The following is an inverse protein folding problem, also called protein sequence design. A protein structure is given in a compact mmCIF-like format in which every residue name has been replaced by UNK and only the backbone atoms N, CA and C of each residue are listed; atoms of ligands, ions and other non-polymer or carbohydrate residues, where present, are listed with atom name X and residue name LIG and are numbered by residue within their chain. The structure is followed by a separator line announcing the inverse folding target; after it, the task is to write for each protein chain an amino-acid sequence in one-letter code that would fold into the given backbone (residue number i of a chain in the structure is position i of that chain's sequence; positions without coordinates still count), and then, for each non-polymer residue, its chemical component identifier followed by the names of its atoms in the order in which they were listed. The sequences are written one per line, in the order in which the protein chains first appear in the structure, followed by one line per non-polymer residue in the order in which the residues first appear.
data_IF_175474923281
#
_entry.id   IF_175474923281
#
_cell.length_a   1.000
_cell.length_b   1.000
_cell.length_c   1.000
_cell.angle_alpha   90.00
_cell.angle_beta   90.00
_cell.angle_gamma   90.00
#
_symmetry.space_group_name_H-M   'P 1'
#
loop_
_entity.id
_entity.type
_entity.pdbx_description
1 polymer ?
#
# COMPACT_ATOMS: atom_id res chain seq x y z
N UNK A 1 71.94 -43.48 -2.48
CA UNK A 1 70.82 -43.03 -2.22
C UNK A 1 70.47 -41.84 -2.88
N UNK A 2 69.30 -41.95 -4.32
CA UNK A 2 68.57 -41.13 -4.70
C UNK A 2 67.04 -40.38 -3.93
N UNK A 3 67.56 -38.57 -4.30
CA UNK A 3 66.58 -38.10 -3.11
C UNK A 3 66.02 -37.11 -4.67
N UNK A 4 65.14 -37.82 -4.99
CA UNK A 4 63.73 -36.83 -6.08
C UNK A 4 62.49 -35.28 -5.56
N UNK A 5 63.45 -33.91 -5.96
CA UNK A 5 62.85 -33.10 -4.95
C UNK A 5 60.98 -33.31 -6.13
N UNK A 6 59.92 -33.63 -5.94
CA UNK A 6 58.94 -33.15 -6.70
C UNK A 6 58.20 -32.06 -5.86
N UNK A 7 58.13 -30.81 -7.09
CA UNK A 7 57.56 -29.60 -6.79
C UNK A 7 55.59 -29.63 -6.68
N UNK A 8 55.18 -29.79 -5.94
CA UNK A 8 53.85 -29.65 -5.87
C UNK A 8 53.37 -28.60 -6.60
N UNK A 9 52.81 -28.18 -7.90
CA UNK A 9 52.39 -26.82 -7.74
C UNK A 9 50.93 -26.46 -8.05
N UNK A 10 50.47 -26.09 -6.61
CA UNK A 10 48.68 -26.09 -6.11
C UNK A 10 48.88 -24.74 -7.25
N UNK A 11 47.92 -25.23 -7.75
CA UNK A 11 47.55 -23.75 -8.98
C UNK A 11 46.36 -23.34 -8.37
N UNK A 12 46.34 -22.58 -7.77
CA UNK A 12 44.69 -22.01 -7.07
C UNK A 12 43.61 -21.33 -8.80
N UNK A 13 43.11 -22.24 -8.85
CA UNK A 13 41.59 -21.80 -9.88
C UNK A 13 40.92 -20.59 -9.25
N UNK A 14 41.11 -19.49 -8.96
CA UNK A 14 40.11 -18.52 -8.69
C UNK A 14 39.36 -18.51 -9.82
N UNK A 15 38.12 -19.13 -9.47
CA UNK A 15 37.06 -19.34 -10.34
C UNK A 15 36.24 -17.96 -10.13
N UNK A 16 36.78 -16.84 -10.89
CA UNK A 16 35.84 -16.01 -11.26
C UNK A 16 34.64 -16.18 -11.60
N UNK A 17 33.59 -16.03 -10.56
CA UNK A 17 32.08 -15.79 -11.63
C UNK A 17 32.22 -14.79 -11.93
N UNK A 18 31.23 -14.57 -12.82
CA UNK A 18 31.39 -13.42 -12.96
C UNK A 18 29.73 -13.47 -12.94
N UNK A 19 29.44 -12.22 -12.53
CA UNK A 19 28.20 -12.18 -11.68
C UNK A 19 27.37 -11.30 -12.32
N UNK A 20 26.82 -12.13 -13.29
CA UNK A 20 25.69 -11.63 -14.23
C UNK A 20 24.79 -10.98 -13.34
N UNK A 21 24.38 -9.81 -13.28
CA UNK A 21 23.48 -9.25 -12.74
C UNK A 21 22.13 -9.84 -13.30
N UNK A 22 21.28 -10.27 -12.10
CA UNK A 22 20.20 -10.79 -12.77
C UNK A 22 19.01 -10.09 -13.00
N UNK A 23 18.88 -9.48 -13.45
CA UNK A 23 17.95 -8.13 -14.37
C UNK A 23 16.58 -9.22 -14.37
N UNK A 24 16.02 -9.23 -13.75
CA UNK A 24 14.73 -9.85 -13.65
C UNK A 24 13.60 -9.50 -14.38
N UNK A 25 12.88 -10.43 -15.49
CA UNK A 25 11.97 -10.03 -15.94
C UNK A 25 10.80 -10.23 -15.40
N UNK A 26 9.92 -8.92 -14.79
CA UNK A 26 8.77 -8.64 -14.29
C UNK A 26 7.33 -8.75 -14.61
N UNK A 27 6.81 -9.30 -14.14
CA UNK A 27 5.10 -9.40 -14.38
C UNK A 27 4.77 -7.92 -14.51
N UNK A 28 3.31 -7.55 -14.89
CA UNK A 28 3.25 -6.62 -14.89
C UNK A 28 2.00 -6.27 -13.30
N UNK A 29 2.19 -4.80 -13.24
CA UNK A 29 1.54 -4.44 -11.88
C UNK A 29 -0.18 -5.32 -11.54
N UNK A 30 -0.61 -5.32 -12.97
CA UNK A 30 -1.51 -6.47 -12.85
C UNK A 30 -1.31 -7.60 -13.07
N UNK A 31 -0.46 -8.28 -13.51
CA UNK A 31 -0.46 -9.75 -13.20
C UNK A 31 0.01 -10.24 -11.57
N UNK A 32 0.82 -9.14 -11.17
CA UNK A 32 1.72 -9.36 -9.84
C UNK A 32 0.31 -9.14 -9.26
N UNK A 33 -0.29 -8.03 -8.92
CA UNK A 33 -1.84 -7.90 -8.27
C UNK A 33 -2.71 -9.02 -8.18
N UNK A 34 -3.12 -9.56 -9.41
CA UNK A 34 -4.13 -10.70 -9.58
C UNK A 34 -3.76 -11.61 -9.14
N UNK A 35 -2.55 -12.16 -9.11
CA UNK A 35 -1.42 -13.56 -8.42
C UNK A 35 -1.75 -13.33 -6.84
N UNK A 36 -1.07 -11.83 -6.15
CA UNK A 36 -0.91 -12.17 -5.26
C UNK A 36 -2.65 -11.26 -4.67
N UNK A 37 -2.91 -11.04 -4.94
CA UNK A 37 -4.84 -10.69 -4.31
C UNK A 37 -5.52 -11.02 -5.21
N UNK A 38 -5.77 -12.51 -5.46
CA UNK A 38 -6.69 -12.91 -6.15
C UNK A 38 -8.31 -12.35 -6.40
N UNK A 39 -9.11 -12.17 -6.76
CA UNK A 39 -10.43 -11.05 -6.70
C UNK A 39 -11.40 -11.98 -6.92
N UNK A 40 -12.90 -11.55 -6.23
CA UNK A 40 -14.18 -12.22 -6.46
C UNK A 40 -14.72 -12.53 -7.42
N UNK A 41 -15.44 -13.43 -7.70
CA UNK A 41 -16.50 -13.15 -9.11
C UNK A 41 -17.84 -12.55 -8.92
N UNK A 42 -17.82 -11.54 -9.94
CA UNK A 42 -19.13 -10.44 -9.99
C UNK A 42 -19.99 -10.58 -10.85
N UNK A 43 -21.19 -10.08 -10.86
CA UNK A 43 -22.24 -10.37 -11.87
C UNK A 43 -22.87 -9.12 -12.44
N UNK A 44 -23.75 -9.20 -13.34
CA UNK A 44 -23.83 -7.89 -13.91
C UNK A 44 -24.72 -6.69 -13.34
N UNK A 45 -25.38 -7.15 -12.17
CA UNK A 45 -25.34 -6.66 -10.88
C UNK A 45 -24.89 -5.79 -9.60
N UNK A 46 -23.51 -6.42 -10.04
CA UNK A 46 -22.53 -5.95 -8.85
C UNK A 46 -22.84 -7.20 -7.62
N UNK A 47 -23.01 -8.20 -7.82
CA UNK A 47 -23.59 -9.20 -6.53
C UNK A 47 -22.08 -9.81 -7.10
N UNK A 48 -21.55 -10.21 -5.34
CA UNK A 48 -20.68 -11.71 -4.99
C UNK A 48 -21.39 -13.06 -5.42
N UNK A 49 -20.95 -13.74 -6.95
CA UNK A 49 -21.18 -14.50 -7.09
C UNK A 49 -20.86 -15.78 -6.37
N UNK A 50 -19.75 -15.90 -5.96
CA UNK A 50 -18.83 -16.93 -5.45
C UNK A 50 -18.84 -17.04 -3.92
N UNK A 51 -19.89 -17.36 -2.98
CA UNK A 51 -19.76 -17.70 -1.61
C UNK A 51 -18.88 -18.76 -1.06
N UNK A 52 -17.82 -19.01 -1.30
CA UNK A 52 -17.02 -19.64 -0.84
C UNK A 52 -16.84 -19.11 0.56
N UNK A 53 -16.31 -19.85 1.85
CA UNK A 53 -15.89 -19.02 2.61
C UNK A 53 -14.46 -18.37 2.81
N UNK A 54 -14.06 -17.69 3.68
CA UNK A 54 -12.47 -16.79 3.61
C UNK A 54 -11.78 -17.70 3.91
N UNK A 55 -10.51 -18.43 3.50
CA UNK A 55 -9.85 -18.96 3.63
C UNK A 55 -8.22 -18.38 3.03
N UNK A 56 -7.43 -19.45 3.82
CA UNK A 56 -5.87 -18.80 2.84
C UNK A 56 -6.23 -19.05 1.66
N UNK A 57 -6.65 -20.50 1.47
CA UNK A 57 -6.65 -21.03 -0.21
C UNK A 57 -7.78 -20.79 -0.78
N UNK A 58 -8.66 -20.36 -0.56
CA UNK A 58 -10.30 -20.04 -0.90
C UNK A 58 -10.86 -18.29 -0.50
N UNK A 59 -9.66 -17.68 0.09
CA UNK A 59 -10.79 -16.13 0.40
C UNK A 59 -10.17 -15.36 -1.05
N UNK A 60 -11.04 -14.34 -1.45
CA UNK A 60 -10.80 -13.51 -2.68
C UNK A 60 -11.09 -12.20 -2.39
N UNK A 61 -10.58 -11.05 -3.16
CA UNK A 61 -10.38 -9.67 -2.91
C UNK A 61 -11.46 -8.79 -3.67
N UNK A 62 -11.99 -7.83 -3.52
CA UNK A 62 -13.18 -7.11 -3.95
C UNK A 62 -12.41 -6.36 -5.53
N UNK A 63 -13.25 -6.84 -6.06
CA UNK A 63 -12.15 -6.44 -7.72
C UNK A 63 -12.97 -4.95 -8.05
N UNK A 64 -13.12 -4.02 -7.07
CA UNK A 64 -14.11 -2.92 -7.00
C UNK A 64 -13.58 -1.65 -6.46
N UNK A 65 -12.07 -2.44 -5.37
CA UNK A 65 -12.05 -1.31 -4.54
C UNK A 65 -12.87 0.04 -4.39
N UNK A 66 -14.28 -0.13 -3.61
CA UNK A 66 -14.81 0.78 -4.22
C UNK A 66 -14.78 2.11 -3.73
N UNK A 67 -14.21 1.95 -2.25
CA UNK A 67 -13.76 3.20 -1.19
C UNK A 67 -12.86 2.48 -0.52
N UNK A 68 -11.74 3.72 0.07
CA UNK A 68 -10.62 3.79 1.19
C UNK A 68 -11.92 3.50 2.34
N UNK A 69 -12.72 3.42 2.50
CA UNK A 69 -13.29 3.02 3.29
C UNK A 69 -13.58 1.75 4.36
N UNK A 70 -13.47 0.51 3.39
CA UNK A 70 -12.87 -0.98 4.05
C UNK A 70 -12.26 -1.36 4.13
N UNK A 71 -11.13 -0.62 3.44
CA UNK A 71 -9.41 -0.75 3.83
C UNK A 71 -9.51 -1.37 5.25
N UNK A 72 -8.34 -2.48 5.18
CA UNK A 72 -8.35 -3.12 7.10
C UNK A 72 -9.40 -3.73 7.54
N UNK A 73 -10.63 -3.44 6.59
CA UNK A 73 -11.41 -4.58 7.50
C UNK A 73 -11.39 -6.76 6.89
N UNK A 74 -11.29 -7.18 7.55
CA UNK A 74 -11.84 -8.64 6.72
C UNK A 74 -12.46 -8.66 5.30
N UNK A 75 -12.19 -9.64 4.61
CA UNK A 75 -12.34 -9.17 2.98
C UNK A 75 -13.70 -9.46 2.70
N UNK A 76 -14.30 -10.02 2.70
CA UNK A 76 -15.99 -10.80 3.60
C UNK A 76 -17.04 -9.69 3.51
N UNK A 77 -16.42 -8.55 3.67
CA UNK A 77 -16.95 -6.93 3.82
C UNK A 77 -16.62 -6.15 2.90
N UNK A 78 -15.77 -6.73 1.82
CA UNK A 78 -15.56 -5.74 0.73
C UNK A 78 -14.10 -5.04 0.82
N UNK A 79 -13.16 -5.18 1.89
CA UNK A 79 -12.11 -4.81 2.42
C UNK A 79 -10.69 -5.33 2.18
N UNK A 80 -9.32 -4.36 1.88
CA UNK A 80 -8.15 -5.13 1.51
C UNK A 80 -7.16 -4.36 2.73
N UNK A 81 -6.13 -4.93 2.85
CA UNK A 81 -5.29 -4.64 3.75
C UNK A 81 -4.53 -3.02 3.32
N UNK A 82 -4.77 -2.77 4.56
CA UNK A 82 -4.16 -1.15 4.55
C UNK A 82 -2.22 -1.31 4.79
N UNK A 83 -1.42 0.03 4.21
CA UNK A 83 -0.20 -0.11 4.37
C UNK A 83 0.25 -0.28 5.46
N UNK A 84 -0.39 -0.33 6.47
CA UNK A 84 -0.30 -1.69 8.39
C UNK A 84 -0.47 -2.32 7.88
N UNK A 85 -1.33 -3.13 7.69
CA UNK A 85 -1.80 -4.38 7.34
C UNK A 85 -0.36 -5.06 6.81
N UNK A 86 -0.47 -4.58 5.28
CA UNK A 86 1.04 -4.89 4.65
C UNK A 86 2.56 -4.99 5.07
N UNK A 87 2.71 -3.56 6.22
CA UNK A 87 3.63 -3.65 7.33
C UNK A 87 4.64 -2.76 6.27
N UNK A 88 3.83 -1.55 5.61
CA UNK A 88 4.61 -0.68 4.45
C UNK A 88 5.88 -0.19 5.98
N UNK A 89 7.02 -0.02 5.30
CA UNK A 89 7.72 0.11 6.90
C UNK A 89 8.21 1.99 6.46
N UNK A 90 7.32 2.56 5.71
CA UNK A 90 7.67 4.45 6.25
C UNK A 90 5.99 4.84 5.92
N UNK A 91 4.84 4.42 6.79
CA UNK A 91 3.55 4.64 7.27
C UNK A 91 3.69 4.66 8.29
N UNK A 92 3.59 6.58 8.33
CA UNK A 92 3.31 6.88 9.76
C UNK A 92 1.92 7.05 10.15
N UNK A 93 1.29 6.31 11.48
CA UNK A 93 -0.41 6.33 10.68
C UNK A 93 -0.58 7.21 12.20
N UNK A 94 -1.17 8.41 11.85
CA UNK A 94 -1.87 9.13 13.17
C UNK A 94 -3.04 8.52 13.71
N UNK A 95 -2.43 9.07 14.91
CA UNK A 95 -3.15 8.55 16.50
C UNK A 95 -5.24 8.80 16.13
N UNK A 96 -5.49 7.32 16.39
CA UNK A 96 -6.88 7.24 16.52
C UNK A 96 -7.68 8.36 17.88
N UNK A 97 -6.74 9.80 17.70
CA UNK A 97 -7.00 10.23 19.76
C UNK A 97 -8.46 11.22 19.11
N UNK A 98 -9.31 11.26 17.78
CA UNK A 98 -10.38 11.97 17.56
C UNK A 98 -10.14 12.57 16.27
N UNK A 99 -8.93 12.83 16.00
CA UNK A 99 -8.71 13.56 14.31
C UNK A 99 -9.27 13.20 13.84
N UNK A 100 -9.80 13.76 12.56
CA UNK A 100 -9.58 13.59 11.11
C UNK A 100 -9.79 12.07 10.28
N UNK A 101 -9.55 11.42 9.74
CA UNK A 101 -8.78 10.20 9.53
C UNK A 101 -7.90 9.75 9.79
N UNK A 102 -7.84 9.86 11.11
CA UNK A 102 -7.05 8.94 12.17
C UNK A 102 -6.65 7.42 11.62
N UNK A 103 -5.29 6.71 11.83
CA UNK A 103 -5.29 5.54 11.19
C UNK A 103 -4.53 6.08 9.70
N UNK A 104 -4.92 7.19 9.22
CA UNK A 104 -3.88 7.93 7.87
C UNK A 104 -3.00 8.55 8.10
N UNK A 105 -1.50 8.65 6.88
CA UNK A 105 -0.60 8.92 7.23
C UNK A 105 -1.02 10.82 7.66
N UNK A 106 -2.18 11.88 8.09
CA UNK A 106 -2.18 12.82 8.29
C UNK A 106 -2.43 13.12 9.50
N UNK A 107 -1.51 14.23 10.04
CA UNK A 107 -1.45 14.23 11.74
C UNK A 107 -1.73 15.79 11.57
N UNK A 108 -2.94 15.74 12.09
CA UNK A 108 -3.50 16.74 12.82
C UNK A 108 -2.94 17.51 13.36
N UNK A 109 -3.05 19.24 13.32
CA UNK A 109 -2.16 20.27 14.66
C UNK A 109 -2.96 20.17 15.79
N UNK A 110 -2.35 20.09 16.92
CA UNK A 110 -3.31 20.06 18.20
C UNK A 110 -4.50 21.50 18.58
N UNK A 111 -5.41 21.35 18.76
CA UNK A 111 -6.36 22.05 18.54
C UNK A 111 -7.25 22.26 16.84
N UNK A 112 -6.62 21.39 16.43
CA UNK A 112 -7.43 21.41 15.01
C UNK A 112 -9.38 20.71 15.11
N UNK A 113 -10.18 21.71 14.62
CA UNK A 113 -11.26 21.61 14.67
C UNK A 113 -12.20 20.24 14.25
N UNK A 114 -11.80 19.05 13.61
CA UNK A 114 -12.62 18.45 13.46
C UNK A 114 -12.91 17.71 12.08
N UNK A 115 -12.69 18.88 10.93
CA UNK A 115 -13.56 18.79 10.01
C UNK A 115 -12.58 18.42 8.77
N UNK A 116 -11.23 20.03 8.61
CA UNK A 116 -10.82 19.72 7.55
C UNK A 116 -9.61 18.84 7.11
N UNK A 117 -9.72 17.60 7.01
CA UNK A 117 -8.12 16.72 7.16
C UNK A 117 -7.06 17.16 5.95
N UNK A 118 -7.35 17.51 5.13
CA UNK A 118 -6.74 18.28 3.91
C UNK A 118 -6.03 19.15 4.68
N UNK A 119 -6.23 19.89 5.84
CA UNK A 119 -5.08 20.83 6.38
C UNK A 119 -4.37 20.28 7.22
N UNK A 120 -4.57 18.76 7.34
CA UNK A 120 -3.55 17.95 8.29
C UNK A 120 -2.42 17.19 7.59
N UNK A 121 -0.92 17.75 7.46
CA UNK A 121 0.03 17.44 6.79
C UNK A 121 0.42 16.05 6.88
N UNK A 122 1.43 15.31 6.30
CA UNK A 122 1.69 13.79 6.45
C UNK A 122 3.20 14.30 7.05
N UNK A 123 3.73 13.35 7.62
CA UNK A 123 5.04 13.66 7.75
C UNK A 123 5.89 13.80 6.98
N UNK A 124 6.74 15.36 6.25
CA UNK A 124 7.71 15.29 6.27
C UNK A 124 9.58 15.67 6.76
N UNK A 125 10.56 14.97 6.85
CA UNK A 125 11.79 15.27 7.50
C UNK A 125 12.80 15.92 6.34
N UNK A 126 13.81 17.10 6.82
CA UNK A 126 14.91 17.51 5.86
C UNK A 126 16.88 16.22 6.43
N UNK A 127 16.17 15.46 7.19
CA UNK A 127 17.04 14.55 7.20
C UNK A 127 16.40 12.95 7.43
N UNK A 128 17.59 12.38 7.62
CA UNK A 128 16.69 10.67 7.03
C UNK A 128 17.06 9.94 8.79
N UNK A 129 18.04 10.98 9.40
CA UNK A 129 18.80 10.18 10.54
C UNK A 129 17.68 10.73 12.21
N UNK A 130 16.95 11.33 11.63
CA UNK A 130 15.79 11.73 12.50
C UNK A 130 14.52 11.29 13.21
N UNK A 131 14.07 11.80 14.38
CA UNK A 131 13.50 10.63 15.24
C UNK A 131 12.34 10.00 14.63
N UNK A 132 11.37 10.54 13.39
CA UNK A 132 10.72 10.05 12.48
C UNK A 132 11.47 9.55 11.03
N UNK A 133 12.81 8.91 11.07
CA UNK A 133 13.24 8.53 9.97
C UNK A 133 13.30 9.18 9.20
N UNK A 134 12.89 9.15 7.50
CA UNK A 134 12.87 9.60 6.10
C UNK A 134 11.62 10.65 6.35
N UNK A 135 10.74 10.37 7.19
CA UNK A 135 9.42 10.88 7.00
C UNK A 135 8.57 9.46 6.23
N UNK A 136 7.60 10.06 5.64
CA UNK A 136 6.28 9.55 4.75
C UNK A 136 7.25 9.76 3.48
N UNK A 137 7.52 8.00 2.68
CA UNK A 137 7.89 7.67 1.87
C UNK A 137 6.26 7.14 0.71
N UNK A 138 5.66 7.83 0.20
CA UNK A 138 5.00 7.32 -0.93
C UNK A 138 5.01 5.95 -1.38
N UNK A 139 4.17 4.76 -1.10
CA UNK A 139 3.84 3.66 -1.72
C UNK A 139 4.90 3.12 -3.01
N UNK A 140 4.35 4.29 -4.02
CA UNK A 140 4.84 4.21 -4.98
C UNK A 140 6.13 4.56 -5.36
N UNK A 141 7.22 5.56 -4.54
CA UNK A 141 8.35 5.56 -4.48
C UNK A 141 9.10 4.02 -4.21
N UNK A 142 8.21 3.42 -3.43
CA UNK A 142 8.99 1.88 -2.66
C UNK A 142 8.67 1.18 -4.00
N UNK A 143 7.95 1.31 -4.75
CA UNK A 143 7.21 0.16 -5.85
C UNK A 143 8.59 0.34 -7.19
N UNK A 144 8.53 1.80 -7.37
CA UNK A 144 9.15 2.01 -8.60
C UNK A 144 11.13 1.56 -8.05
N UNK A 145 11.26 1.93 -6.92
CA UNK A 145 12.82 1.97 -6.39
C UNK A 145 13.28 0.31 -6.67
N UNK A 146 11.99 -0.37 -6.29
CA UNK A 146 12.44 -1.92 -6.23
C UNK A 146 12.03 -2.91 -7.45
N UNK A 147 10.98 -2.18 -8.49
CA UNK A 147 10.82 -2.57 -9.66
C UNK A 147 12.34 -2.43 -10.49
N UNK A 148 13.05 -1.23 -10.10
CA UNK A 148 13.58 -1.00 -10.86
C UNK A 148 15.37 -1.55 -10.54
N UNK A 149 15.09 -1.62 -9.11
CA UNK A 149 16.62 -2.62 -8.67
C UNK A 149 16.44 -4.21 -9.04
N UNK A 150 15.17 -4.93 -8.69
CA UNK A 150 15.52 -6.10 -9.02
C UNK A 150 15.34 -6.42 -10.46
N UNK A 151 14.33 -5.39 -11.51
CA UNK A 151 14.08 -5.47 -12.80
C UNK A 151 14.90 -4.70 -13.62
N UNK A 152 14.71 -3.87 -13.92
CA UNK A 152 15.44 -2.85 -14.68
C UNK A 152 16.69 -2.94 -14.86
N UNK A 153 17.47 -2.12 -13.98
CA UNK A 153 19.11 -1.70 -13.45
C UNK A 153 19.93 -2.88 -13.24
N UNK A 154 19.14 -4.07 -12.41
CA UNK A 154 20.21 -5.08 -11.92
C UNK A 154 20.85 -4.84 -10.48
N UNK A 155 20.77 -3.78 -9.72
CA UNK A 155 20.97 -3.29 -8.71
C UNK A 155 21.67 -4.14 -7.40
N UNK A 156 20.51 -5.35 -7.82
CA UNK A 156 20.56 -6.37 -6.27
C UNK A 156 21.04 -7.56 -7.01
N UNK A 157 22.37 -8.11 -6.34
CA UNK A 157 23.22 -9.04 -6.94
C UNK A 157 22.74 -10.20 -6.54
N UNK A 158 21.99 -10.82 -5.43
CA UNK A 158 21.31 -11.89 -4.55
C UNK A 158 20.14 -11.19 -3.98
N UNK A 159 18.99 -11.68 -4.78
CA UNK A 159 17.71 -11.67 -4.52
C UNK A 159 17.64 -11.80 -3.07
N UNK A 160 17.87 -12.88 -2.36
CA UNK A 160 17.41 -13.31 -1.30
C UNK A 160 18.08 -12.14 -0.08
N UNK A 161 19.22 -11.24 -0.53
CA UNK A 161 19.73 -10.40 0.52
C UNK A 161 18.55 -9.41 0.82
N UNK A 162 17.56 -9.21 0.13
CA UNK A 162 16.34 -8.31 0.49
C UNK A 162 15.58 -8.78 1.57
N UNK A 163 15.79 -10.26 1.90
CA UNK A 163 14.96 -10.74 2.71
C UNK A 163 15.50 -11.58 3.90
N UNK A 164 14.55 -11.34 5.04
CA UNK A 164 14.83 -11.78 6.51
C UNK A 164 14.13 -12.67 7.13
N UNK A 165 13.23 -13.92 7.13
CA UNK A 165 12.35 -14.00 7.12
C UNK A 165 12.03 -14.48 8.55
N UNK A 166 12.84 -14.70 9.30
CA UNK A 166 12.52 -15.10 10.85
C UNK A 166 12.53 -13.50 11.57
N UNK A 167 12.44 -12.14 10.98
CA UNK A 167 12.35 -10.67 11.38
C UNK A 167 11.49 -10.30 10.83
N UNK A 168 11.05 -10.09 9.21
CA UNK A 168 10.36 -9.85 8.50
C UNK A 168 9.40 -10.52 7.98
N UNK A 169 9.37 -12.39 8.34
CA UNK A 169 8.86 -13.44 7.27
C UNK A 169 8.94 -12.83 5.36
N UNK A 170 8.01 -12.91 4.62
CA UNK A 170 8.18 -12.65 3.10
C UNK A 170 7.94 -10.72 2.90
N UNK A 171 8.50 -10.54 3.28
CA UNK A 171 8.67 -8.59 3.12
C UNK A 171 10.23 -8.56 2.98
N UNK A 172 10.42 -7.54 2.37
CA UNK A 172 12.03 -6.92 2.10
C UNK A 172 12.07 -5.83 3.55
N UNK A 173 13.80 -6.39 3.56
CA UNK A 173 14.65 -5.77 4.86
C UNK A 173 13.97 -4.30 4.73
N UNK A 174 13.37 -3.26 5.62
CA UNK A 174 13.60 -2.20 5.82
C UNK A 174 14.58 -1.13 5.32
N UNK A 175 15.60 -1.67 5.82
CA UNK A 175 16.92 -0.95 5.26
C UNK A 175 17.47 -1.16 3.77
N UNK A 176 16.86 -2.41 3.64
CA UNK A 176 17.34 -2.54 2.34
C UNK A 176 16.37 -1.77 1.28
N UNK A 177 15.11 -1.82 1.38
CA UNK A 177 14.15 -1.00 0.75
C UNK A 177 14.18 0.43 0.53
N UNK A 178 14.56 0.91 1.64
CA UNK A 178 15.36 2.40 2.12
C UNK A 178 16.72 2.80 1.25
N UNK A 179 17.88 2.05 1.41
CA UNK A 179 18.58 2.20 0.57
C UNK A 179 18.37 2.22 -1.19
N UNK A 180 17.70 1.18 -1.56
CA UNK A 180 17.38 1.11 -2.60
C UNK A 180 16.54 2.72 -3.48
N UNK A 181 15.48 3.06 -2.41
CA UNK A 181 15.11 4.39 -2.54
C UNK A 181 15.94 5.88 -2.59
N UNK A 182 17.16 5.90 -1.76
CA UNK A 182 18.04 6.75 -1.71
C UNK A 182 18.50 6.32 -2.78
N UNK A 183 19.05 5.17 -3.61
CA UNK A 183 19.80 5.05 -4.59
C UNK A 183 19.02 5.82 -5.83
N UNK A 184 17.70 5.92 -5.93
CA UNK A 184 16.87 6.41 -7.04
C UNK A 184 16.44 7.61 -6.65
N UNK A 185 16.01 7.88 -5.64
CA UNK A 185 15.39 8.96 -4.87
C UNK A 185 16.25 10.02 -3.78
N UNK A 186 17.47 10.27 -4.16
CA UNK A 186 18.35 11.06 -3.15
C UNK A 186 17.78 12.47 -2.54
N UNK A 187 18.26 12.21 -1.02
CA UNK A 187 18.22 13.51 -0.30
C UNK A 187 19.58 14.35 -0.61
N UNK A 188 19.16 15.93 -0.83
CA UNK A 188 20.12 16.79 -0.43
C UNK A 188 19.82 17.00 1.21
N UNK A 189 20.73 17.04 2.02
CA UNK A 189 20.83 16.93 3.69
C UNK A 189 20.37 18.44 3.82
N UNK A 190 19.48 18.56 5.04
CA UNK A 190 18.62 19.92 4.84
C UNK A 190 17.44 20.04 3.89
N UNK A 191 17.36 19.58 3.12
CA UNK A 191 15.99 19.68 2.18
C UNK A 191 15.08 18.61 2.61
N UNK A 192 14.25 19.05 1.94
CA UNK A 192 12.80 17.94 1.72
C UNK A 192 13.20 17.30 0.62
N UNK A 193 12.71 15.83 0.22
CA UNK A 193 12.59 15.64 -0.80
C UNK A 193 11.39 15.57 -1.30
N UNK A 194 11.41 15.74 -2.46
CA UNK A 194 9.95 16.16 -3.22
C UNK A 194 10.12 14.77 -4.54
N UNK A 195 8.92 14.22 -4.02
CA UNK A 195 8.73 12.72 -5.03
C UNK A 195 8.29 13.08 -5.99
N UNK A 196 8.66 12.32 -7.04
CA UNK A 196 7.56 12.76 -8.12
C UNK A 196 6.63 12.15 -8.93
N UNK A 197 5.62 12.33 -8.83
CA UNK A 197 4.05 11.84 -9.10
C UNK A 197 4.05 10.20 -9.91
N UNK A 198 3.49 9.50 -9.06
CA UNK A 198 3.34 8.70 -9.78
C UNK A 198 3.15 8.05 -11.30
N UNK A 199 2.46 8.88 -11.97
CA UNK A 199 2.09 8.71 -13.40
C UNK A 199 3.23 9.40 -14.18
N UNK A 200 5.07 9.73 -13.71
CA UNK A 200 5.64 9.93 -14.34
C UNK A 200 6.24 9.11 -14.60
N UNK A 201 7.29 8.63 -15.32
CA UNK A 201 8.51 7.92 -15.52
C UNK A 201 9.48 7.79 -14.39
N UNK A 202 10.38 9.04 -13.61
CA UNK A 202 10.83 9.54 -13.15
C UNK A 202 9.61 9.05 -11.86
N UNK A 203 8.23 9.19 -11.51
CA UNK A 203 7.78 8.16 -10.27
C UNK A 203 7.34 6.62 -10.69
N UNK A 204 8.43 5.85 -11.92
CA UNK A 204 7.85 4.09 -11.76
C UNK A 204 6.67 4.13 -12.76
N UNK A 205 6.13 5.33 -13.23
CA UNK A 205 5.11 4.83 -14.71
C UNK A 205 4.02 4.31 -13.66
N UNK A 206 3.21 4.24 -12.69
CA UNK A 206 2.53 3.58 -12.12
C UNK A 206 0.98 4.14 -12.52
N UNK A 207 0.41 3.33 -13.34
CA UNK A 207 -0.90 3.46 -14.47
C UNK A 207 -2.17 3.22 -13.16
N UNK A 208 -3.01 3.94 -12.35
CA UNK A 208 -4.07 4.51 -11.94
C UNK A 208 -5.07 3.59 -12.84
N UNK A 209 -5.69 2.63 -12.79
CA UNK A 209 -6.76 2.41 -13.49
C UNK A 209 -8.18 3.04 -13.02
N UNK A 210 -8.09 3.94 -13.52
CA UNK A 210 -9.59 4.94 -13.55
C UNK A 210 -9.54 6.00 -14.80
N UNK A 211 -9.43 5.09 -16.41
CA UNK A 211 -10.38 5.62 -17.29
C UNK A 211 -11.59 5.83 -17.82
N UNK A 212 -12.22 5.59 -16.63
CA UNK A 212 -13.63 5.90 -17.16
C UNK A 212 -14.15 7.44 -16.92
N UNK A 213 -14.35 8.04 -18.28
CA UNK A 213 -14.42 9.48 -18.38
C UNK A 213 -14.25 10.52 -17.17
N UNK A 214 -13.37 11.23 -16.68
CA UNK A 214 -13.53 11.41 -15.38
C UNK A 214 -11.81 11.93 -14.96
N UNK A 215 -10.76 11.64 -16.08
CA UNK A 215 -9.40 12.30 -15.42
C UNK A 215 -8.96 13.25 -15.02
N UNK A 216 -7.79 13.03 -14.26
CA UNK A 216 -7.18 14.49 -14.16
C UNK A 216 -6.64 15.12 -15.28
N UNK A 217 -6.72 16.46 -15.74
CA UNK A 217 -6.38 17.15 -16.78
C UNK A 217 -5.40 17.24 -17.59
N UNK A 218 -4.15 16.69 -16.86
CA UNK A 218 -2.77 16.53 -16.43
C UNK A 218 -2.11 15.61 -17.07
N UNK A 219 -2.03 14.80 -18.29
CA UNK A 219 -1.46 13.76 -18.38
C UNK A 219 -1.38 13.29 -20.02
N UNK A 220 -1.93 13.21 -21.02
CA UNK A 220 -3.06 13.70 -21.40
C UNK A 220 -4.03 12.59 -22.03
N UNK A 221 -3.81 11.93 -23.36
CA UNK A 221 -4.28 11.32 -24.81
C UNK A 221 -3.95 9.80 -24.99
N UNK A 222 -4.63 9.29 -24.97
CA UNK A 222 -6.56 9.25 -25.48
C UNK A 222 -7.43 9.11 -24.55
N UNK A 223 -7.49 9.67 -23.06
CA UNK A 223 -8.55 9.34 -22.40
C UNK A 223 -9.35 10.69 -22.08
N UNK A 224 -10.70 11.25 -21.32
CA UNK A 224 -11.53 11.73 -21.08
C UNK A 224 -12.05 12.35 -19.97
N UNK A 225 -12.18 13.96 -19.44
CA UNK A 225 -11.65 15.02 -17.64
C UNK A 225 -12.36 14.83 -16.74
N UNK A 226 -11.94 15.29 -15.38
CA UNK A 226 -12.55 15.70 -14.15
C UNK A 226 -12.10 14.68 -13.03
N UNK A 227 -12.69 14.08 -11.99
CA UNK A 227 -12.03 13.26 -11.07
C UNK A 227 -12.69 11.83 -10.40
N UNK A 228 -11.37 11.49 -9.90
CA UNK A 228 -11.12 10.04 -9.76
C UNK A 228 -12.70 9.50 -8.64
N UNK A 229 -12.81 10.36 -7.99
CA UNK A 229 -13.78 10.36 -6.97
C UNK A 229 -15.44 10.81 -6.95
N UNK A 230 -16.53 10.08 -7.15
CA UNK A 230 -17.36 10.01 -7.37
C UNK A 230 -18.48 10.98 -5.48
N UNK A 231 -18.60 11.96 -5.68
CA UNK A 231 -19.36 13.09 -4.89
C UNK A 231 -20.70 13.67 -5.46
N UNK A 232 -21.24 14.02 -4.14
CA UNK A 232 -22.89 15.11 -4.80
C UNK A 232 -22.05 16.07 -5.17
N UNK A 233 -22.55 16.96 -5.60
CA UNK A 233 -22.47 18.66 -5.55
C UNK A 233 -22.64 19.26 -4.34
N UNK A 234 -23.02 18.96 -3.20
CA UNK A 234 -23.41 19.52 -2.41
C UNK A 234 -22.28 19.26 -1.59
N UNK A 235 -21.55 18.36 -1.73
CA UNK A 235 -20.51 17.45 -1.08
C UNK A 235 -19.34 18.52 -1.24
N UNK A 236 -19.08 18.82 -2.55
CA UNK A 236 -17.92 19.44 -2.87
C UNK A 236 -18.37 21.27 -2.88
N UNK A 237 -19.51 21.35 -3.08
CA UNK A 237 -19.49 23.09 -2.76
C UNK A 237 -19.23 23.06 -1.31
N UNK A 238 -19.50 22.12 -0.20
CA UNK A 238 -19.08 22.46 1.44
C UNK A 238 -17.54 22.32 1.62
N UNK A 239 -16.78 22.34 0.35
CA UNK A 239 -14.86 22.25 0.52
C UNK A 239 -14.62 21.06 1.56
N UNK A 240 -15.62 20.04 1.95
CA UNK A 240 -14.93 19.00 2.13
C UNK A 240 -14.31 17.96 0.96
N UNK A 241 -12.92 17.41 1.81
CA UNK A 241 -11.95 16.68 1.18
C UNK A 241 -12.96 15.46 0.12
N UNK A 242 -12.80 15.21 -1.48
CA UNK A 242 -13.19 14.10 -1.97
C UNK A 242 -12.69 12.66 -1.88
N UNK A 243 -11.51 12.43 -1.32
CA UNK A 243 -10.64 11.50 -0.80
C UNK A 243 -12.05 10.43 -0.23
N UNK A 244 -12.94 11.00 0.58
CA UNK A 244 -14.57 10.04 1.08
C UNK A 244 -15.37 9.53 0.45
N UNK A 245 -15.23 10.16 -0.64
CA UNK A 245 -16.39 9.67 -1.91
C UNK A 245 -15.48 8.01 -2.02
N UNK A 246 -16.95 7.45 -2.57
CA UNK A 246 -16.56 6.32 -3.30
C UNK A 246 -15.98 6.50 -4.73
N UNK A 247 -14.81 5.96 -4.99
CA UNK A 247 -14.74 6.26 -6.83
C UNK A 247 -15.75 5.90 -7.83
N UNK A 248 -15.42 6.26 -9.11
CA UNK A 248 -15.99 5.85 -9.85
C UNK A 248 -16.52 4.45 -9.86
N UNK A 249 -17.88 4.20 -10.16
CA UNK A 249 -17.99 2.93 -10.11
C UNK A 249 -18.96 2.82 -11.75
N UNK A 250 -19.02 3.18 -12.81
CA UNK A 250 -19.85 3.21 -13.77
C UNK A 250 -18.84 3.36 -14.66
N UNK A 251 -18.75 2.63 -16.39
CA UNK A 251 -17.91 2.05 -17.23
C UNK A 251 -17.13 0.84 -17.06
N UNK A 252 -16.36 0.79 -18.35
CA UNK A 252 -15.57 -0.50 -18.17
C UNK A 252 -14.84 -1.16 -16.93
N UNK A 253 -14.22 -0.49 -16.30
CA UNK A 253 -13.45 -0.02 -15.63
C UNK A 253 -13.73 0.28 -14.37
N UNK A 254 -14.82 0.72 -14.06
CA UNK A 254 -15.34 0.71 -12.80
C UNK A 254 -14.93 0.23 -11.47
N UNK A 255 -14.38 1.06 -10.82
CA UNK A 255 -13.91 0.25 -9.42
C UNK A 255 -12.78 -0.31 -9.47
N UNK A 256 -11.66 -0.43 -10.46
CA UNK A 256 -10.53 -0.78 -10.68
C UNK A 256 -9.38 -0.27 -9.97
N UNK A 257 -9.34 0.26 -8.73
CA UNK A 257 -8.11 1.00 -8.53
C UNK A 257 -7.28 0.68 -8.29
N UNK A 258 -5.86 0.20 -8.83
CA UNK A 258 -4.73 0.24 -8.30
C UNK A 258 -4.14 1.38 -7.34
N UNK A 259 -4.31 0.28 -6.00
CA UNK A 259 -3.64 1.05 -4.74
C UNK A 259 -1.94 0.79 -4.63
N UNK A 260 -1.12 1.97 -4.70
CA UNK A 260 0.05 1.87 -4.70
C UNK A 260 0.91 0.73 -3.88
N UNK A 261 0.42 0.51 -2.60
CA UNK A 261 0.67 -0.08 -1.61
C UNK A 261 0.51 -1.96 -1.61
N UNK A 262 -0.42 -2.14 -2.20
CA UNK A 262 -0.87 -3.49 -2.74
C UNK A 262 -0.63 -3.69 -3.94
N UNK A 263 0.07 -3.39 -5.16
CA UNK A 263 1.37 -3.47 -5.86
C UNK A 263 2.38 -3.03 -5.48
N UNK A 264 2.62 -2.59 -4.47
CA UNK A 264 3.91 -2.44 -3.48
C UNK A 264 4.51 -3.94 -3.13
N UNK A 265 3.10 -5.01 -2.07
CA UNK A 265 3.07 -5.81 -1.32
C UNK A 265 3.07 -7.02 -2.68
N UNK A 266 2.14 -6.78 -3.50
CA UNK A 266 2.08 -8.21 -4.68
C UNK A 266 3.66 -7.96 -5.70
N UNK A 267 4.56 -7.56 -5.77
CA UNK A 267 6.06 -7.61 -5.92
C UNK A 267 7.26 -8.60 -4.78
N UNK A 268 6.79 -7.23 -3.10
CA UNK A 268 7.26 -8.28 -2.47
C UNK A 268 6.91 -9.81 -2.05
N UNK A 269 5.54 -10.22 -2.30
CA UNK A 269 5.30 -11.34 -2.30
C UNK A 269 5.95 -12.56 -3.69
N UNK A 270 5.91 -11.94 -4.92
CA UNK A 270 6.31 -12.21 -5.87
C UNK A 270 7.86 -12.84 -5.99
N UNK A 271 8.43 -11.64 -5.36
CA UNK A 271 10.02 -11.53 -5.28
C UNK A 271 10.63 -12.79 -3.75
N UNK A 272 9.60 -13.01 -2.65
CA UNK A 272 9.81 -13.76 -1.73
C UNK A 272 9.14 -14.74 -1.85
N UNK A 273 8.52 -15.34 -3.19
CA UNK A 273 8.21 -16.70 -3.17
C UNK A 273 9.42 -17.04 -4.53
N UNK A 274 9.55 -16.12 -5.28
CA UNK A 274 11.04 -16.52 -5.74
C UNK A 274 11.96 -16.86 -5.11
N UNK A 275 12.36 -16.55 -4.22
CA UNK A 275 14.05 -16.68 -3.61
C UNK A 275 13.44 -17.80 -2.34
N UNK A 276 12.26 -17.76 -1.97
CA UNK A 276 11.98 -18.65 -0.66
C UNK A 276 10.85 -19.20 -0.89
N UNK A 277 10.58 -20.06 -2.02
CA UNK A 277 9.36 -20.85 -2.43
C UNK A 277 8.53 -21.85 -1.12
N UNK A 278 9.81 -22.34 -0.30
CA UNK A 278 9.82 -23.48 0.91
C UNK A 278 8.94 -22.75 2.15
N UNK A 279 9.02 -21.35 2.14
CA UNK A 279 8.69 -20.53 3.40
C UNK A 279 7.46 -19.51 2.98
N UNK A 280 7.37 -19.19 1.72
CA UNK A 280 6.57 -17.89 1.13
C UNK A 280 5.64 -18.54 0.28
N UNK A 281 4.08 -17.91 0.59
CA UNK A 281 3.59 -19.19 -0.55
C UNK A 281 3.54 -17.54 -2.11
N UNK A 282 2.39 -18.03 -2.56
CA UNK A 282 2.36 -17.32 -3.98
C UNK A 282 1.12 -16.01 -3.77
N UNK A 283 0.43 -15.90 -2.81
CA UNK A 283 -0.69 -15.37 -2.41
C UNK A 283 -0.05 -14.42 -1.12
N UNK A 284 -0.93 -12.94 -0.82
CA UNK A 284 -0.85 -12.21 -0.24
C UNK A 284 -1.05 -12.66 1.35
N UNK A 285 -2.31 -13.86 1.13
CA UNK A 285 -2.99 -14.51 2.22
C UNK A 285 -2.32 -15.48 3.24
N UNK A 286 -1.52 -16.25 1.70
CA UNK A 286 -0.69 -17.69 2.69
C UNK A 286 0.38 -17.32 3.43
N UNK A 287 0.83 -15.89 3.02
CA UNK A 287 1.63 -14.91 4.08
C UNK A 287 1.28 -14.13 5.03
N UNK A 288 0.49 -14.19 5.09
CA UNK A 288 -0.25 -13.20 6.12
C UNK A 288 -1.70 -13.22 7.04
N UNK A 289 -1.49 -14.95 7.41
CA UNK A 289 -3.29 -15.32 7.32
C UNK A 289 -3.96 -15.31 8.98
N UNK A 290 -3.19 -14.23 9.51
CA UNK A 290 -4.16 -13.70 10.99
C UNK A 290 -4.76 -12.35 10.41
N UNK A 291 -4.35 -12.16 8.80
CA UNK A 291 -5.89 -11.03 8.44
C UNK A 291 -7.25 -11.59 8.40
N UNK A 292 -7.31 -13.36 8.44
CA UNK A 292 -8.72 -13.76 8.04
C UNK A 292 -9.02 -13.98 9.75
N UNK A 293 -8.20 -13.37 10.40
CA UNK A 293 -9.05 -13.64 12.32
C UNK A 293 -9.91 -12.15 12.51
N UNK A 294 -11.55 -12.87 13.01
CA UNK A 294 -12.22 -11.94 13.08
C UNK A 294 -12.31 -11.29 14.52
N UNK A 295 -11.58 -11.62 15.04
CA UNK A 295 -11.05 -10.80 16.52
C UNK A 295 -10.17 -10.21 16.28
N UNK A 296 -9.45 -10.16 15.32
CA UNK A 296 -8.19 -8.81 15.15
C UNK A 296 -8.52 -7.54 15.16
N UNK A 297 -7.23 -6.69 15.70
CA UNK A 297 -7.59 -5.35 15.80
C UNK A 297 -7.63 -4.81 14.12
N UNK A 298 -8.73 -4.20 13.64
CA UNK A 298 -8.85 -3.20 12.05
C UNK A 298 -8.06 -2.35 12.07
N UNK A 299 -7.08 -2.25 11.05
CA UNK A 299 -6.40 -1.15 10.94
C UNK A 299 -7.05 0.12 10.07
N UNK A 300 -8.33 0.13 10.02
CA UNK A 300 -9.07 0.60 9.36
C UNK A 300 -8.92 2.56 9.36
N UNK A 301 -8.95 3.40 8.31
CA UNK A 301 -9.32 4.54 8.80
C UNK A 301 -10.16 5.11 9.22
N UNK A 302 -10.30 5.93 9.98
CA UNK A 302 -11.35 6.62 10.77
C UNK A 302 -12.23 7.21 9.54
N UNK A 303 -13.22 6.78 9.00
CA UNK A 303 -14.08 7.63 7.46
C UNK A 303 -15.57 8.30 8.71
N UNK A 304 -15.37 9.22 7.61
CA UNK A 304 -16.67 10.09 8.25
C UNK A 304 -18.03 8.81 7.91
N UNK A 305 -19.10 9.99 8.59
CA UNK A 305 -20.46 8.64 8.40
C UNK A 305 -20.81 9.24 7.49
N UNK A 306 -21.30 7.94 6.13
CA UNK A 306 -22.11 8.16 4.87
C UNK A 306 -23.23 8.10 5.00
N UNK A 307 -24.22 7.84 4.33
CA UNK A 307 -25.81 8.05 3.76
C UNK A 307 -26.50 6.26 3.97
N UNK A 308 -25.07 5.30 3.41
CA UNK A 308 -25.51 3.91 3.40
C UNK A 308 -25.58 3.19 4.97
N UNK A 309 -24.75 4.01 5.91
CA UNK A 309 -24.84 3.36 6.91
C UNK A 309 -26.28 2.75 8.10
N UNK A 310 -27.17 3.33 7.79
CA UNK A 310 -28.30 2.58 8.14
C UNK A 310 -28.94 1.59 7.48
N UNK A 311 -27.89 0.80 6.47
CA UNK A 311 -28.36 -0.29 5.80
C UNK A 311 -28.64 -1.35 6.60
N UNK A 312 -28.89 -2.28 6.29
CA UNK A 312 -29.11 -3.57 7.42
C UNK A 312 -28.09 -4.81 6.27
N UNK A 313 -27.44 -4.70 5.29
CA UNK A 313 -26.67 -5.49 4.55
C UNK A 313 -25.50 -5.00 4.86
N UNK A 314 -24.14 -5.37 4.76
CA UNK A 314 -23.05 -4.97 5.04
C UNK A 314 -22.07 -5.30 3.48
N UNK A 315 -23.01 -5.95 2.77
CA UNK A 315 -21.62 -7.13 1.46
C UNK A 315 -22.58 -6.58 0.16
N UNK A 316 -23.46 -5.32 0.08
CA UNK A 316 -23.79 -5.08 -0.55
C UNK A 316 -22.88 -3.92 -1.65
N UNK A 317 -22.99 -3.69 -2.89
CA UNK A 317 -22.23 -2.80 -3.32
C UNK A 317 -22.60 -1.43 -3.12
N UNK A 318 -24.41 -1.45 -3.25
CA UNK A 318 -25.05 -0.13 -3.16
C UNK A 318 -24.52 0.13 -1.80
N UNK A 319 -24.57 -0.42 -0.73
CA UNK A 319 -23.49 0.34 0.69
C UNK A 319 -22.35 1.28 1.02
N UNK A 320 -21.57 0.33 -0.51
CA UNK A 320 -19.85 0.90 -0.45
C UNK A 320 -19.78 2.32 -1.62
N UNK A 321 -21.15 2.29 -2.47
CA UNK A 321 -21.29 3.53 -3.00
C UNK A 321 -22.31 4.66 -1.92
N UNK A 322 -22.24 4.90 -0.68
CA UNK A 322 -22.34 5.26 0.06
C UNK A 322 -21.74 6.86 0.18
N UNK A 323 -22.55 7.80 0.17
CA UNK A 323 -22.06 9.13 -0.08
C UNK A 323 -21.68 9.47 1.48
N UNK A 324 -20.87 10.36 1.36
CA UNK A 324 -20.56 11.32 3.10
C UNK A 324 -21.73 12.37 3.37
N UNK A 325 -22.13 12.62 4.88
CA UNK A 325 -23.49 13.18 5.48
C UNK A 325 -23.35 14.19 5.49
N UNK A 326 -23.87 15.15 5.10
CA UNK A 326 -23.64 16.83 5.53
C UNK A 326 -24.68 17.00 6.15
N UNK A 327 -24.72 18.23 7.05
CA UNK A 327 -23.13 18.67 7.75
C UNK A 327 -22.87 17.26 8.20
N UNK A 328 -21.32 17.61 7.50
CA UNK A 328 -20.19 16.77 8.12
C UNK A 328 -19.62 16.24 9.31
N UNK A 329 -19.52 14.79 9.49
CA UNK A 329 -18.92 14.57 10.75
C UNK A 329 -18.40 13.12 11.55
N UNK A 330 -17.32 13.06 11.46
CA UNK A 330 -17.09 11.74 12.11
C UNK A 330 -17.12 11.27 13.15
N UNK A 331 -17.46 9.61 13.40
CA UNK A 331 -17.89 9.32 14.86
C UNK A 331 -17.24 9.77 15.66
N UNK A 332 -17.79 9.74 16.87
CA UNK A 332 -17.87 10.26 18.14
C UNK A 332 -16.71 9.02 18.77
N UNK A 333 -15.69 8.95 19.63
CA UNK A 333 -14.77 8.32 20.08
C UNK A 333 -15.46 7.06 20.87
N UNK A 334 -16.71 7.34 21.33
CA UNK A 334 -17.77 6.55 21.90
C UNK A 334 -18.87 5.91 20.78
N UNK A 335 -18.88 5.62 20.05
CA UNK A 335 -19.95 5.20 18.71
C UNK A 335 -19.48 3.83 18.91
N UNK A 336 -20.11 2.84 18.79
CA UNK A 336 -20.14 1.00 18.45
C UNK A 336 -19.28 1.01 16.97
N UNK A 337 -19.73 2.43 15.97
CA UNK A 337 -18.75 1.79 14.99
C UNK A 337 -17.22 2.32 14.76
N UNK A 338 -16.82 2.90 16.03
CA UNK A 338 -15.57 3.63 16.89
C UNK A 338 -14.47 2.00 17.30
N UNK A 339 -14.76 0.92 16.86
CA UNK A 339 -14.24 -0.51 17.24
C UNK A 339 -12.96 -0.69 17.13
N UNK A 340 -12.01 0.31 17.36
CA UNK A 340 -10.57 -0.04 16.85
C UNK A 340 -9.99 0.09 18.65
N UNK A 341 -9.19 -0.85 18.57
CA UNK A 341 -7.69 -0.40 19.47
C UNK A 341 -6.68 0.42 18.80
N UNK A 342 -6.02 0.86 19.22
CA UNK A 342 -4.94 1.63 18.40
C UNK A 342 -4.00 0.25 18.15
N UNK A 343 -3.05 0.19 16.84
CA UNK A 343 -2.06 -0.85 16.99
C UNK A 343 -1.45 -0.64 18.29
N UNK A 344 -0.89 -1.66 19.13
CA UNK A 344 -0.20 -1.49 20.14
C UNK A 344 1.56 -1.09 19.69
N UNK A 345 2.43 -0.10 18.79
CA UNK A 345 3.34 0.14 18.76
C UNK A 345 3.59 1.49 20.15
N UNK A 346 4.29 1.14 21.01
CA UNK A 346 4.90 2.02 21.94
C UNK A 346 5.70 3.56 21.19
N UNK A 347 4.85 3.86 20.41
CA UNK A 347 5.07 5.22 19.76
C UNK A 347 5.16 6.59 21.19
N UNK A 348 7.03 6.65 21.00
CA UNK A 348 7.08 7.78 21.94
C UNK A 348 6.48 9.03 21.33
N UNK A 349 5.69 9.62 22.03
CA UNK A 349 5.27 10.99 21.81
C UNK A 349 6.19 12.10 22.61
N UNK A 350 7.21 11.79 22.55
CA UNK A 350 8.40 12.74 23.18
C UNK A 350 8.18 14.22 22.23
N UNK A 351 7.33 14.92 22.61
CA UNK A 351 7.31 16.71 22.42
C UNK A 351 8.77 16.54 22.10
N UNK A 352 10.24 17.37 21.28
CA UNK A 352 10.80 17.49 21.12
C UNK A 352 10.48 18.85 20.10
N UNK A 353 10.38 19.73 20.03
CA UNK A 353 10.74 21.55 19.66
C UNK A 353 10.47 22.74 20.62
N UNK A 354 11.69 23.31 21.09
CA UNK A 354 11.42 24.36 21.92
C UNK A 354 10.97 25.57 21.73
#
# INVERSE_FOLDING_TARGET
MKFTTALVGLSLLVSFRETASTVLDLPSDEELMGTAFPFWEVDGNGERKERKPCTVDSCEWNPYYLTKRYDGLHPDLGGHPTDIDVGYAFYYPAPFAGQPGGGSPHHCPLGHDGQAIQACPKIKTYTDNGPSGPGFVPPHISLAALKWAVGRDGLVENLEDLFHHERYGCRVIPDALFYLIRNYFPRTEGELVDYPPPFTTEGGDFEFEFPSGRGIDNQEPPYEPGPPHWCTQEYLDSGNWPDFCPYVFEGPDAGRYRHPHIAYAALEVYVANLVMPGLCGVTWLENNPDFLDPDRVSTNIAFPRMDSDKGNNKRSIARWLGQPVIPYGYPRRNDASFLMKAASGEYVTEKVFA
#
